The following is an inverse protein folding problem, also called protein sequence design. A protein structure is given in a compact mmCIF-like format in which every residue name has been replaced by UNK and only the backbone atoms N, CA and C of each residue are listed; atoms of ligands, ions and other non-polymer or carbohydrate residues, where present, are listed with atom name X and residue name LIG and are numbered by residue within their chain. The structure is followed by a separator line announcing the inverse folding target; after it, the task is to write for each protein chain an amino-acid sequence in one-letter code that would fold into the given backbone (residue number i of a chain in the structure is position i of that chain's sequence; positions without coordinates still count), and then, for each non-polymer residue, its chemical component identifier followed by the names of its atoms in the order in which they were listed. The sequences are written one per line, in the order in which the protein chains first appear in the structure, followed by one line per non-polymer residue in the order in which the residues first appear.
data_IF_697236686357
#
_entry.id   IF_697236686357
#
_cell.length_a   1.000
_cell.length_b   1.000
_cell.length_c   1.000
_cell.angle_alpha   90.00
_cell.angle_beta   90.00
_cell.angle_gamma   90.00
#
_symmetry.space_group_name_H-M   'P 1'
#
loop_
_entity.id
_entity.type
_entity.pdbx_description
1 polymer ?
#
# COMPACT_ATOMS: atom_id res chain seq x y z
N UNK A 1 21.47 -2.18 -4.76
CA UNK A 1 20.54 -0.96 -4.98
C UNK A 1 20.16 0.10 -3.37
N UNK A 2 20.65 1.18 -2.99
CA UNK A 2 20.40 1.85 -2.59
C UNK A 2 18.94 1.43 -1.87
N UNK A 3 18.12 1.30 -0.72
CA UNK A 3 17.13 1.38 -0.70
C UNK A 3 16.56 2.26 0.58
N UNK A 4 17.79 3.21 1.13
CA UNK A 4 17.08 3.89 1.72
C UNK A 4 16.25 5.16 2.17
N UNK A 5 15.14 4.54 2.83
CA UNK A 5 13.88 5.22 2.55
C UNK A 5 14.12 5.77 4.07
N UNK A 6 14.14 7.56 3.58
CA UNK A 6 14.16 8.18 4.93
C UNK A 6 12.76 8.48 5.29
N UNK A 7 12.51 9.86 5.91
CA UNK A 7 11.45 10.18 6.68
C UNK A 7 9.79 10.07 5.83
N UNK A 8 10.32 9.41 4.33
CA UNK A 8 8.57 8.88 3.93
C UNK A 8 7.85 9.95 3.34
N UNK A 9 8.59 11.23 2.82
CA UNK A 9 8.21 12.44 2.16
C UNK A 9 7.48 12.22 1.31
N UNK A 10 7.49 11.49 0.30
CA UNK A 10 6.87 10.48 -1.17
C UNK A 10 5.96 10.49 -0.47
N UNK A 11 5.75 8.90 -0.07
CA UNK A 11 4.31 8.30 0.79
C UNK A 11 3.39 9.98 1.73
N UNK A 12 4.14 10.46 2.48
CA UNK A 12 3.28 11.56 3.00
C UNK A 12 2.07 12.95 2.11
N UNK A 13 3.30 13.28 1.07
CA UNK A 13 2.22 13.92 0.23
C UNK A 13 1.46 13.31 -0.79
N UNK A 14 1.72 12.37 -1.45
CA UNK A 14 1.49 11.80 -2.74
C UNK A 14 -0.35 10.68 -1.98
N UNK A 15 -0.17 10.35 -1.06
CA UNK A 15 -0.56 9.28 0.10
C UNK A 15 -1.70 10.05 0.98
N UNK A 16 -0.96 10.25 1.87
CA UNK A 16 -1.53 11.05 3.11
C UNK A 16 -2.28 12.28 2.92
N UNK A 17 -1.82 13.46 2.29
CA UNK A 17 -2.15 14.54 2.87
C UNK A 17 -3.67 14.34 1.57
N UNK A 18 -3.70 13.82 -0.11
CA UNK A 18 -5.24 13.97 -0.40
C UNK A 18 -6.09 13.01 0.73
N UNK A 19 -5.80 11.93 1.13
CA UNK A 19 -6.40 10.90 1.69
C UNK A 19 -7.12 12.25 3.06
N UNK A 20 -6.29 12.53 3.89
CA UNK A 20 -6.72 13.83 5.03
C UNK A 20 -7.52 15.04 4.07
N UNK A 21 -6.96 15.62 3.18
CA UNK A 21 -7.88 16.60 2.44
C UNK A 21 -9.05 15.50 1.66
N UNK A 22 -9.50 14.66 1.33
CA UNK A 22 -10.66 14.12 1.19
C UNK A 22 -11.56 14.53 2.26
N UNK A 23 -10.98 13.72 3.63
CA UNK A 23 -12.01 12.95 4.71
C UNK A 23 -12.18 14.30 5.50
N UNK A 24 -11.26 15.13 5.78
CA UNK A 24 -11.65 16.01 6.13
C UNK A 24 -13.07 17.07 5.47
N UNK A 25 -12.86 16.76 4.41
CA UNK A 25 -13.77 17.61 2.80
C UNK A 25 -15.13 16.53 3.19
N UNK A 26 -15.33 15.37 2.98
CA UNK A 26 -16.62 14.58 3.08
C UNK A 26 -17.07 14.22 4.15
N UNK A 27 -15.97 13.80 5.28
CA UNK A 27 -17.25 13.45 6.18
C UNK A 27 -16.65 14.88 7.52
N UNK A 28 -15.56 15.56 7.66
CA UNK A 28 -16.04 16.52 8.66
C UNK A 28 -15.28 16.10 9.63
N UNK A 29 -16.01 16.19 10.86
CA UNK A 29 -16.49 15.75 12.45
C UNK A 29 -17.32 14.32 12.28
N UNK A 30 -17.60 14.16 11.37
CA UNK A 30 -18.67 13.01 11.50
C UNK A 30 -17.72 11.89 11.83
N UNK A 31 -18.17 11.08 12.73
CA UNK A 31 -18.06 9.45 12.19
C UNK A 31 -18.13 8.51 11.39
N UNK A 32 -16.89 7.77 10.91
CA UNK A 32 -17.43 7.04 9.47
C UNK A 32 -16.71 5.35 9.89
N UNK A 33 -17.21 4.57 8.92
CA UNK A 33 -16.21 3.34 8.98
C UNK A 33 -14.86 3.21 8.05
N UNK A 34 -14.22 2.78 8.20
CA UNK A 34 -12.80 2.64 7.43
C UNK A 34 -12.63 1.29 7.29
N UNK A 35 -12.85 0.76 6.19
CA UNK A 35 -12.90 -1.04 5.92
C UNK A 35 -11.33 -0.68 5.37
N UNK A 36 -10.55 -1.47 5.95
CA UNK A 36 -8.71 -2.02 5.30
C UNK A 36 -8.68 -2.85 4.71
N UNK A 37 -8.82 -4.01 3.46
CA UNK A 37 -8.35 -4.95 3.30
C UNK A 37 -6.08 -5.27 3.71
N UNK A 38 -6.42 -5.58 4.82
CA UNK A 38 -5.55 -6.27 5.19
C UNK A 38 -5.96 -8.20 5.46
N UNK A 39 -4.34 -8.43 4.84
CA UNK A 39 -4.85 -10.34 5.48
C UNK A 39 -4.74 -11.33 6.56
N UNK A 40 -5.20 -12.19 6.81
CA UNK A 40 -4.33 -12.99 7.77
C UNK A 40 -2.91 -12.74 8.49
N UNK A 41 -2.08 -12.46 7.93
CA UNK A 41 -0.56 -12.61 7.56
C UNK A 41 -0.27 -11.46 7.83
N UNK A 42 -0.90 -10.48 8.50
CA UNK A 42 -0.30 -8.77 8.40
C UNK A 42 -1.63 -8.21 9.99
N UNK A 43 -1.26 -8.74 10.97
CA UNK A 43 -1.55 -8.61 12.26
C UNK A 43 -0.63 -7.31 12.90
N UNK A 44 0.27 -7.16 12.63
CA UNK A 44 1.28 -6.49 13.28
C UNK A 44 0.63 -5.06 12.32
N UNK A 45 0.10 -5.10 11.32
CA UNK A 45 -0.14 -3.44 10.42
C UNK A 45 -1.44 -3.06 11.37
N UNK A 46 -2.29 -4.13 11.07
CA UNK A 46 -3.71 -4.21 11.84
C UNK A 46 -3.35 -3.48 13.12
N UNK A 47 -2.49 -3.84 13.93
CA UNK A 47 -1.93 -3.27 15.52
C UNK A 47 -1.65 -1.87 15.43
N UNK A 48 -0.92 -1.06 14.06
CA UNK A 48 -0.36 -0.27 14.04
C UNK A 48 -1.30 0.73 14.14
N UNK A 49 -2.30 0.38 12.65
CA UNK A 49 -3.78 1.00 11.86
C UNK A 49 -4.48 1.53 12.89
N UNK A 50 -5.00 0.71 13.95
CA UNK A 50 -6.25 0.50 14.91
C UNK A 50 -5.10 1.38 16.03
N UNK A 51 -4.05 1.96 16.18
CA UNK A 51 -3.65 3.03 17.39
C UNK A 51 -4.25 4.45 16.46
N UNK A 52 -4.35 4.54 15.11
CA UNK A 52 -4.87 6.23 14.54
C UNK A 52 -6.21 5.79 14.82
N UNK A 53 -6.96 6.89 15.94
CA UNK A 53 -8.33 7.37 16.38
C UNK A 53 -8.23 8.08 15.36
N UNK A 54 -7.73 9.15 14.93
CA UNK A 54 -8.31 10.40 13.83
C UNK A 54 -8.49 11.18 14.62
N UNK A 55 -8.39 11.27 15.75
CA UNK A 55 -9.43 12.34 16.65
C UNK A 55 -10.51 11.68 17.57
N UNK A 56 -11.21 10.53 16.97
CA UNK A 56 -12.33 9.89 17.18
C UNK A 56 -13.19 9.77 16.15
N UNK A 57 -13.02 9.90 14.76
CA UNK A 57 -14.43 9.65 13.81
C UNK A 57 -13.91 8.89 13.25
N UNK A 58 -12.85 7.95 13.42
CA UNK A 58 -12.24 6.67 12.72
C UNK A 58 -12.59 5.82 13.34
N UNK A 59 -13.78 5.05 12.71
CA UNK A 59 -14.15 3.50 13.14
C UNK A 59 -13.22 1.73 12.02
N UNK A 60 -12.37 1.61 12.34
CA UNK A 60 -11.40 0.98 11.38
C UNK A 60 -12.30 -0.10 11.47
N UNK A 61 -12.13 -0.92 10.23
CA UNK A 61 -12.86 -2.54 10.25
C UNK A 61 -11.64 -3.14 9.26
N UNK A 62 -11.71 -4.46 10.01
CA UNK A 62 -10.45 -5.57 8.91
C UNK A 62 -11.02 -6.73 8.59
N UNK A 63 -11.92 -6.61 7.12
CA UNK A 63 -12.59 -7.45 6.76
C UNK A 63 -12.37 -9.05 6.14
N UNK A 64 -10.85 -8.67 5.33
CA UNK A 64 -10.33 -9.99 4.54
C UNK A 64 -9.43 -10.28 6.07
N UNK A 65 -9.53 -9.87 7.61
CA UNK A 65 -8.55 -10.45 7.89
C UNK A 65 -9.64 -11.21 9.13
N UNK A 66 -11.05 -10.56 9.03
CA UNK A 66 -11.90 -11.66 9.94
C UNK A 66 -12.45 -12.52 9.00
N UNK A 67 -12.43 -12.68 7.52
CA UNK A 67 -13.05 -14.15 6.85
C UNK A 67 -11.66 -15.11 7.52
N UNK A 68 -10.55 -14.72 7.76
CA UNK A 68 -9.55 -15.86 7.82
C UNK A 68 -8.55 -15.62 6.31
N UNK A 69 -9.08 -14.96 5.33
CA UNK A 69 -8.44 -14.84 4.10
C UNK A 69 -6.62 -14.49 3.97
N UNK A 70 -5.77 -15.43 3.39
CA UNK A 70 -4.54 -15.00 3.18
C UNK A 70 -4.53 -14.36 1.73
N UNK A 71 -3.17 -13.86 1.25
CA UNK A 71 -2.86 -13.40 -0.04
C UNK A 71 -3.67 -14.36 -0.89
N UNK A 72 -3.50 -15.75 -0.87
CA UNK A 72 -3.72 -16.36 -2.39
C UNK A 72 -5.44 -16.61 -2.12
N UNK A 73 -5.76 -16.80 -0.60
CA UNK A 73 -7.52 -17.02 -0.97
C UNK A 73 -7.90 -15.56 -1.75
N UNK A 74 -6.98 -14.37 -1.57
CA UNK A 74 -7.53 -13.32 -2.24
C UNK A 74 -7.33 -13.36 -3.61
N UNK A 75 -6.18 -13.81 -3.87
CA UNK A 75 -6.05 -14.10 -5.75
C UNK A 75 -7.23 -15.09 -6.48
N UNK A 76 -6.83 -15.86 -5.78
CA UNK A 76 -8.14 -17.38 -6.18
C UNK A 76 -8.97 -16.71 -6.33
N UNK A 77 -9.79 -16.19 -5.51
CA UNK A 77 -11.38 -15.66 -5.45
C UNK A 77 -11.22 -14.67 -6.43
N UNK A 78 -10.68 -13.17 -6.75
CA UNK A 78 -10.18 -12.28 -7.95
C UNK A 78 -10.79 -13.51 -8.83
N UNK A 79 -9.36 -14.37 -9.23
CA UNK A 79 -9.24 -15.24 -10.51
C UNK A 79 -10.61 -15.78 -10.91
N UNK A 80 -11.12 -16.13 -9.85
CA UNK A 80 -12.73 -17.01 -9.74
C UNK A 80 -13.28 -16.25 -10.46
N UNK A 81 -13.65 -15.03 -9.62
CA UNK A 81 -14.85 -14.26 -10.23
C UNK A 81 -14.32 -13.38 -11.83
N UNK A 82 -13.28 -13.05 -11.94
CA UNK A 82 -12.81 -12.04 -13.04
C UNK A 82 -11.93 -12.89 -14.15
N UNK A 83 -11.44 -14.05 -13.65
CA UNK A 83 -10.62 -14.85 -14.95
C UNK A 83 -9.41 -14.20 -15.43
N UNK A 84 -8.74 -13.28 -14.22
CA UNK A 84 -7.72 -12.67 -14.35
C UNK A 84 -6.45 -12.54 -13.29
N UNK A 85 -5.67 -12.59 -13.39
CA UNK A 85 -4.75 -12.59 -12.12
C UNK A 85 -4.09 -11.20 -11.29
N UNK A 86 -4.33 -10.55 -10.73
CA UNK A 86 -4.13 -9.19 -10.11
C UNK A 86 -3.04 -9.28 -9.75
N UNK A 87 -2.05 -8.20 -10.40
CA UNK A 87 -0.50 -8.13 -9.36
C UNK A 87 -0.73 -7.20 -8.44
N UNK A 88 0.10 -7.73 -7.56
CA UNK A 88 0.59 -6.70 -6.51
C UNK A 88 0.67 -5.05 -6.80
N UNK A 89 -0.31 -4.15 -6.47
CA UNK A 89 -0.11 -2.91 -6.54
C UNK A 89 1.18 -2.45 -6.19
N UNK A 90 2.06 -1.78 -6.81
CA UNK A 90 3.38 -0.81 -6.48
C UNK A 90 2.73 0.28 -6.65
N UNK A 91 3.65 1.64 -6.73
CA UNK A 91 3.50 2.93 -7.28
C UNK A 91 4.66 2.79 -7.70
N UNK A 92 4.48 2.57 -9.31
CA UNK A 92 5.31 2.33 -10.42
C UNK A 92 6.59 3.22 -10.18
N UNK A 93 6.20 4.86 -9.87
CA UNK A 93 7.95 5.47 -9.25
C UNK A 93 8.38 5.53 -8.19
N UNK A 94 7.87 4.15 -7.90
CA UNK A 94 8.57 4.18 -6.08
C UNK A 94 9.99 3.54 -6.07
N UNK A 95 11.36 4.39 -5.74
CA UNK A 95 12.42 3.66 -6.04
C UNK A 95 12.80 2.89 -4.60
N UNK A 96 11.86 3.41 -3.09
CA UNK A 96 11.78 2.71 -2.13
C UNK A 96 10.89 1.32 -2.12
N UNK A 97 10.50 0.99 -3.33
CA UNK A 97 9.23 -0.55 -3.47
C UNK A 97 9.88 -1.48 -2.87
N UNK A 98 11.43 -1.75 -2.51
CA UNK A 98 12.08 -2.44 -2.12
C UNK A 98 11.66 -3.00 -0.25
N UNK A 99 10.93 -4.11 0.02
CA UNK A 99 11.48 -4.95 0.95
C UNK A 99 12.02 -6.18 0.56
N UNK A 100 12.68 -6.40 1.26
CA UNK A 100 13.63 -7.82 1.00
C UNK A 100 12.54 -9.14 0.27
N UNK A 101 11.76 -9.16 0.48
CA UNK A 101 10.60 -9.84 0.64
C UNK A 101 9.69 -10.10 -0.94
N UNK A 102 9.96 -8.66 -1.58
CA UNK A 102 9.40 -8.18 -2.32
C UNK A 102 10.22 -8.24 -3.58
N UNK A 103 11.27 -8.12 -3.57
CA UNK A 103 12.57 -8.03 -4.25
C UNK A 103 12.06 -9.30 -5.88
N UNK A 104 11.90 -10.46 -5.81
CA UNK A 104 11.87 -11.28 -7.03
C UNK A 104 10.49 -10.21 -7.70
N UNK A 105 9.40 -9.98 -7.41
CA UNK A 105 8.65 -9.39 -7.93
C UNK A 105 8.81 -7.90 -8.84
N UNK A 106 9.96 -7.33 -7.64
CA UNK A 106 9.96 -5.95 -8.09
C UNK A 106 11.10 -6.12 -9.45
N UNK A 107 12.01 -7.45 -9.39
CA UNK A 107 13.38 -7.50 -10.32
C UNK A 107 12.56 -7.82 -11.45
N UNK A 108 11.12 -9.05 -11.93
CA UNK A 108 10.41 -8.65 -12.47
C UNK A 108 10.16 -7.78 -13.23
N UNK A 109 9.41 -6.77 -12.69
CA UNK A 109 8.67 -5.52 -13.49
C UNK A 109 9.97 -4.89 -13.98
N UNK A 110 11.54 -4.54 -13.31
CA UNK A 110 12.05 -4.14 -13.91
C UNK A 110 13.03 -4.28 -15.43
N UNK A 111 12.53 -5.88 -15.49
CA UNK A 111 13.01 -6.72 -16.86
C UNK A 111 11.94 -6.50 -17.66
N UNK A 112 10.22 -5.65 -17.27
CA UNK A 112 9.29 -5.80 -18.41
C UNK A 112 9.67 -4.07 -18.51
N UNK A 113 10.33 -3.40 -17.74
CA UNK A 113 9.68 -1.98 -17.98
C UNK A 113 11.28 -1.42 -17.55
N UNK A 114 12.44 -1.72 -18.75
CA UNK A 114 13.77 -1.47 -18.27
C UNK A 114 13.60 0.23 -18.20
N UNK A 115 13.50 0.93 -19.42
CA UNK A 115 13.27 2.78 -19.24
C UNK A 115 12.45 3.49 -17.57
N UNK A 116 11.64 2.60 -17.44
CA UNK A 116 10.96 3.19 -16.13
C UNK A 116 12.04 2.49 -14.91
N UNK A 117 12.73 1.22 -14.97
CA UNK A 117 13.15 0.98 -13.78
C UNK A 117 14.97 1.77 -13.64
N UNK A 118 15.23 2.51 -14.85
CA UNK A 118 16.00 3.23 -14.81
C UNK A 118 15.91 4.76 -14.46
N UNK A 119 14.84 5.20 -14.71
CA UNK A 119 14.24 6.18 -13.95
C UNK A 119 14.25 6.43 -12.18
N UNK A 120 13.54 5.18 -12.15
CA UNK A 120 13.34 4.76 -10.81
C UNK A 120 14.95 5.08 -10.06
N UNK A 121 16.04 4.70 -10.33
CA UNK A 121 17.08 4.63 -10.15
C UNK A 121 17.78 6.07 -10.14
N UNK A 122 17.42 6.78 -11.05
CA UNK A 122 17.52 8.62 -11.43
C UNK A 122 16.70 9.23 -10.27
N UNK A 123 15.68 9.07 -9.91
CA UNK A 123 14.83 9.63 -9.17
C UNK A 123 15.23 9.53 -7.47
N UNK A 124 15.86 8.35 -7.56
CA UNK A 124 16.15 7.88 -6.18
C UNK A 124 17.35 9.38 -5.87
N UNK A 125 18.37 8.89 -6.88
CA UNK A 125 19.41 10.01 -7.00
C UNK A 125 19.67 11.45 -6.55
N UNK A 126 18.63 11.88 -7.22
CA UNK A 126 17.99 13.35 -7.42
C UNK A 126 16.84 13.55 -6.03
N UNK A 127 16.80 12.88 -5.68
CA UNK A 127 15.98 13.41 -4.40
C UNK A 127 16.60 12.85 -2.82
N UNK A 128 17.93 12.60 -3.08
CA UNK A 128 18.73 12.40 -2.12
C UNK A 128 19.02 13.69 -1.04
#
# INVERSE_FOLDING_TARGET
MPQLGGVRKCSQKAKGWPQDSWRAKEFGDQQYVHAIGFNVNEDTRITRDSAYSMGGQRIPTYPIYEWGWSRQDCIDYLYRELGVVWPKSCCRHCPYAGCQAGWPEQLARFATLPTEAAQHIIDEYVCL
#
